data_IF_353503151477
#
_entry.id   IF_353503151477
#
_cell.length_a   1.000
_cell.length_b   1.000
_cell.length_c   1.000
_cell.angle_alpha   90.00
_cell.angle_beta   90.00
_cell.angle_gamma   90.00
#
_symmetry.space_group_name_H-M   'P 1'
#
loop_
_entity.id
_entity.type
_entity.pdbx_description
1 polymer ?
#
# COMPACT_ATOMS: atom_id res chain seq x y z
N UNK A 1 -28.24 -16.47 15.55
CA UNK A 1 -27.95 -14.75 14.29
C UNK A 1 -27.29 -15.76 13.59
N UNK A 2 -27.40 -15.76 12.37
CA UNK A 2 -26.21 -15.94 11.26
C UNK A 2 -26.05 -14.61 10.96
N UNK A 3 -24.42 -14.31 11.48
CA UNK A 3 -23.20 -13.43 11.12
C UNK A 3 -23.37 -12.97 9.31
N UNK A 4 -23.84 -12.34 9.05
CA UNK A 4 -23.64 -11.79 7.27
C UNK A 4 -22.20 -11.24 7.36
N UNK A 5 -21.96 -12.73 6.27
CA UNK A 5 -20.20 -12.65 6.20
C UNK A 5 -20.11 -11.34 5.42
N UNK A 6 -19.27 -10.53 5.92
CA UNK A 6 -18.52 -10.02 4.97
C UNK A 6 -18.26 -10.27 3.15
N UNK A 7 -18.13 -9.84 2.57
CA UNK A 7 -17.51 -10.40 1.10
C UNK A 7 -15.95 -10.57 1.07
N UNK A 8 -15.77 -11.64 0.56
CA UNK A 8 -14.40 -11.79 0.47
C UNK A 8 -13.32 -11.42 -0.83
N UNK A 9 -14.11 -10.88 -1.14
CA UNK A 9 -13.68 -9.89 -2.13
C UNK A 9 -13.48 -8.70 -2.44
N UNK A 10 -11.86 -8.37 -2.46
CA UNK A 10 -11.20 -6.79 -2.04
C UNK A 10 -10.34 -6.60 -3.05
N UNK A 11 -10.12 -5.18 -2.86
CA UNK A 11 -9.38 -4.63 -3.87
C UNK A 11 -7.85 -4.05 -3.34
N UNK A 12 -6.70 -4.15 -3.64
CA UNK A 12 -5.50 -3.60 -3.42
C UNK A 12 -5.05 -2.99 -4.44
N UNK A 13 -3.86 -1.60 -4.00
CA UNK A 13 -3.50 -1.10 -5.47
C UNK A 13 -2.11 -1.15 -5.00
N UNK A 14 -1.11 -1.60 -5.95
CA UNK A 14 0.38 -1.99 -5.76
C UNK A 14 0.81 -0.30 -6.78
N UNK A 15 1.57 0.25 -5.66
CA UNK A 15 1.92 1.47 -5.28
C UNK A 15 3.12 1.63 -6.23
N UNK A 16 3.41 2.55 -7.13
CA UNK A 16 4.17 3.08 -8.59
C UNK A 16 5.24 3.97 -7.73
N UNK A 17 5.10 4.44 -6.37
CA UNK A 17 5.66 5.78 -5.50
C UNK A 17 5.35 5.35 -4.08
N UNK A 18 6.40 5.11 -3.24
CA UNK A 18 5.61 4.87 -2.23
C UNK A 18 7.07 5.19 -0.79
N UNK A 19 6.28 6.69 -0.20
CA UNK A 19 7.64 7.26 0.18
C UNK A 19 6.51 8.29 1.13
N UNK A 20 7.70 9.23 1.85
CA UNK A 20 7.06 9.87 2.76
C UNK A 20 5.59 10.80 1.85
N UNK A 21 5.17 11.24 2.61
CA UNK A 21 3.87 12.18 1.97
C UNK A 21 3.82 13.51 2.51
N UNK A 22 4.46 14.87 2.28
CA UNK A 22 4.37 15.87 2.76
C UNK A 22 2.98 16.47 2.95
N UNK A 23 2.05 16.28 2.30
CA UNK A 23 0.94 16.42 2.55
C UNK A 23 0.24 15.75 3.86
N UNK A 24 0.43 14.65 4.01
CA UNK A 24 -0.14 13.99 5.17
C UNK A 24 0.63 13.87 6.09
N UNK A 25 1.61 14.19 6.50
CA UNK A 25 2.80 14.24 7.41
C UNK A 25 2.28 15.40 8.12
N UNK A 26 1.53 15.84 8.41
CA UNK A 26 0.90 17.17 9.13
C UNK A 26 0.28 16.34 10.32
N UNK A 27 -0.72 15.57 9.46
CA UNK A 27 -1.90 14.96 10.22
C UNK A 27 -1.58 13.40 10.50
N UNK A 28 -0.71 12.75 10.35
CA UNK A 28 -0.11 11.26 10.28
C UNK A 28 1.22 11.01 11.08
N UNK A 29 0.67 10.58 12.20
CA UNK A 29 1.58 10.53 12.99
C UNK A 29 3.07 9.55 12.85
N UNK A 30 2.30 8.27 11.53
CA UNK A 30 3.29 7.43 11.68
C UNK A 30 4.39 8.23 10.54
N UNK A 31 4.21 9.05 9.50
CA UNK A 31 4.72 9.71 8.74
C UNK A 31 6.12 10.32 9.59
N UNK A 32 7.49 9.93 9.27
CA UNK A 32 8.76 10.27 10.23
C UNK A 32 9.17 10.94 8.83
N UNK A 33 9.83 12.46 8.92
CA UNK A 33 10.86 13.10 8.07
C UNK A 33 11.96 12.56 7.89
N UNK A 34 12.25 12.11 9.08
CA UNK A 34 13.46 11.31 8.47
C UNK A 34 14.02 10.41 7.31
N UNK A 35 12.64 9.81 6.90
CA UNK A 35 12.60 9.12 5.19
C UNK A 35 12.46 9.85 4.23
N UNK A 36 12.22 11.55 4.14
CA UNK A 36 11.54 12.32 2.99
C UNK A 36 13.47 12.03 2.26
N UNK A 37 14.21 11.34 2.48
CA UNK A 37 15.01 11.56 1.76
C UNK A 37 14.85 10.80 0.66
N UNK A 38 15.81 11.04 -0.88
CA UNK A 38 15.41 10.44 -1.94
C UNK A 38 16.62 8.59 -1.61
N UNK A 39 17.35 8.82 -0.84
CA UNK A 39 18.56 7.80 -0.83
C UNK A 39 17.61 6.91 -0.25
N UNK A 40 16.45 6.69 0.57
CA UNK A 40 15.61 5.75 1.66
C UNK A 40 14.44 5.38 0.43
N UNK A 41 13.87 6.69 0.05
CA UNK A 41 12.63 6.54 -1.13
C UNK A 41 12.72 4.93 -1.65
N UNK A 42 14.06 4.71 -2.34
CA UNK A 42 14.20 3.42 -3.60
C UNK A 42 14.19 2.27 -2.46
N UNK A 43 14.71 2.20 -1.08
CA UNK A 43 14.82 1.15 -0.46
C UNK A 43 13.03 1.22 0.47
N UNK A 44 12.89 1.99 0.91
CA UNK A 44 11.46 1.56 1.59
C UNK A 44 10.19 1.54 0.33
N UNK A 45 10.62 1.92 -0.75
CA UNK A 45 9.80 1.36 -2.34
C UNK A 45 9.87 -0.21 -2.43
N UNK A 46 10.85 -0.56 -2.40
CA UNK A 46 11.26 -1.88 -2.72
C UNK A 46 10.80 -2.88 -1.52
N UNK A 47 11.00 -2.71 -0.10
CA UNK A 47 10.26 -3.14 1.08
C UNK A 47 9.20 -3.24 0.66
N UNK A 48 8.32 -2.00 0.74
CA UNK A 48 7.02 -2.22 0.62
C UNK A 48 6.08 -2.89 -0.41
N UNK A 49 7.02 -3.11 -2.31
CA UNK A 49 6.13 -4.02 -2.94
C UNK A 49 6.27 -5.49 -2.60
N UNK A 50 7.33 -5.91 -1.87
CA UNK A 50 8.23 -7.01 -1.26
C UNK A 50 7.00 -7.72 0.15
N UNK A 51 6.46 -6.79 0.45
CA UNK A 51 5.73 -6.87 1.75
C UNK A 51 4.26 -6.79 1.30
N UNK A 52 3.99 -6.13 0.21
CA UNK A 52 2.75 -5.80 -0.70
C UNK A 52 2.21 -7.41 -1.47
N UNK A 53 2.87 -7.69 -2.19
CA UNK A 53 3.39 -9.06 -2.91
C UNK A 53 2.91 -10.61 -1.75
N UNK A 54 3.55 -10.15 -0.74
CA UNK A 54 3.24 -11.40 0.52
C UNK A 54 2.02 -11.35 1.03
N UNK A 55 1.49 -9.64 0.86
CA UNK A 55 0.21 -9.99 1.73
C UNK A 55 -1.46 -9.95 0.80
N UNK A 56 -0.54 -9.98 -0.66
CA UNK A 56 -1.71 -10.15 -1.59
C UNK A 56 -1.65 -11.65 -1.55
N UNK A 57 -0.49 -12.61 -1.70
CA UNK A 57 -0.46 -14.26 -1.89
C UNK A 57 -1.32 -14.30 -0.56
N UNK A 58 -0.58 -13.88 1.05
CA UNK A 58 -1.37 -14.31 2.00
C UNK A 58 -3.16 -14.12 2.06
N UNK A 59 -3.39 -13.22 1.35
CA UNK A 59 -5.07 -13.32 1.41
C UNK A 59 -5.60 -14.50 0.59
N UNK A 60 -4.89 -14.47 -0.74
CA UNK A 60 -5.19 -15.58 -1.55
C UNK A 60 -5.18 -16.93 -1.32
N UNK A 61 -4.20 -17.18 -0.44
CA UNK A 61 -4.12 -18.39 0.02
C UNK A 61 -4.85 -18.89 1.40
N UNK A 62 -5.84 -17.52 1.99
CA UNK A 62 -6.65 -18.15 2.71
C UNK A 62 -8.45 -17.67 2.15
N UNK A 63 -8.25 -18.04 0.80
CA UNK A 63 -9.84 -17.70 0.07
C UNK A 63 -9.90 -16.31 -0.38
N UNK A 64 -9.16 -15.79 -0.26
CA UNK A 64 -9.56 -14.48 -0.15
C UNK A 64 -9.33 -14.14 -1.68
N UNK A 65 -10.74 -13.52 -2.54
CA UNK A 65 -10.50 -12.81 -3.83
C UNK A 65 -9.81 -11.20 -3.29
N UNK A 66 -8.65 -11.27 -4.05
CA UNK A 66 -7.49 -9.94 -4.51
C UNK A 66 -7.49 -9.81 -5.90
N UNK A 67 -8.41 -8.31 -6.18
CA UNK A 67 -8.19 -7.57 -7.24
C UNK A 67 -6.83 -6.56 -7.24
N UNK A 68 -5.81 -6.66 -7.58
CA UNK A 68 -5.28 -6.18 -7.96
C UNK A 68 -4.87 -5.18 -9.00
N UNK A 69 -5.29 -3.59 -8.64
CA UNK A 69 -4.74 -2.59 -9.87
C UNK A 69 -3.28 -2.10 -9.49
N UNK A 70 -2.39 -1.55 -11.05
CA UNK A 70 -1.17 -1.17 -11.22
C UNK A 70 -0.79 0.46 -10.51
N UNK A 71 -0.79 0.97 -9.83
CA UNK A 71 -0.62 2.63 -9.75
C UNK A 71 0.24 2.77 -10.87
N UNK A 72 0.66 4.30 -11.11
CA UNK A 72 1.04 4.86 -12.29
C UNK A 72 2.61 5.77 -12.05
N UNK A 73 3.47 6.39 -12.01
CA UNK A 73 4.34 6.83 -11.71
C UNK A 73 4.24 8.38 -11.80
N UNK A 74 3.38 8.49 -12.69
CA UNK A 74 2.58 10.05 -13.13
C UNK A 74 1.23 10.16 -12.95
N UNK A 75 0.83 11.29 -12.34
CA UNK A 75 1.49 12.01 -10.90
C UNK A 75 2.32 11.14 -9.77
N UNK A 76 2.91 11.35 -9.68
CA UNK A 76 3.56 10.97 -8.04
C UNK A 76 2.28 10.93 -6.74
N UNK A 77 1.87 9.44 -6.13
CA UNK A 77 0.36 9.45 -5.22
C UNK A 77 1.82 8.48 -4.21
N UNK A 78 2.04 9.11 -3.24
CA UNK A 78 2.77 8.70 -2.11
C UNK A 78 1.82 7.61 -1.44
N UNK A 79 0.81 7.59 -1.31
CA UNK A 79 -0.43 7.18 -0.12
C UNK A 79 -1.04 5.83 -1.59
N UNK A 80 -0.98 5.91 -2.64
CA UNK A 80 -2.01 5.28 -3.33
C UNK A 80 -2.01 3.91 -3.22
N UNK A 81 -1.45 3.31 -2.47
CA UNK A 81 -1.76 1.80 -1.61
C UNK A 81 -2.50 1.59 -0.83
N UNK A 82 -2.83 2.61 -0.26
CA UNK A 82 -4.52 2.87 0.47
C UNK A 82 -5.50 3.37 -0.27
N UNK A 83 -6.31 2.32 -0.90
CA UNK A 83 -7.48 2.14 -1.44
C UNK A 83 -8.61 2.74 -0.72
#
# INVERSE_FOLDING_TARGET
>A
MVLTQSTNHIIMIRPACFCFNTETAISNAFQNDQYADLSSADKIQQQALKEFDHMVEKLRSNDVHVDVFDDTLSPIKPDAIFP
#
